data_IF_385015450693
#
_entry.id   IF_385015450693
#
_cell.length_a   1.000
_cell.length_b   1.000
_cell.length_c   1.000
_cell.angle_alpha   90.00
_cell.angle_beta   90.00
_cell.angle_gamma   90.00
#
_symmetry.space_group_name_H-M   'P 1'
#
loop_
_entity.id
_entity.type
_entity.pdbx_description
1 polymer ?
#
# COMPACT_ATOMS: atom_id res chain seq x y z
N UNK A 1 -6.00 16.29 7.93
CA UNK A 1 -6.67 14.55 8.55
C UNK A 1 -5.66 14.36 9.33
N UNK A 2 -5.43 14.35 10.90
CA UNK A 2 -4.81 13.98 11.50
C UNK A 2 -4.73 12.65 11.88
N UNK A 3 -3.93 11.72 13.40
CA UNK A 3 -3.26 10.45 13.27
C UNK A 3 -4.67 9.30 12.93
N UNK A 4 -4.24 8.49 13.24
CA UNK A 4 -5.24 7.13 13.37
C UNK A 4 -5.05 6.45 14.60
N UNK A 5 -5.58 6.35 15.53
CA UNK A 5 -5.61 6.21 16.84
C UNK A 5 -6.43 4.75 17.20
N UNK A 6 -6.04 3.79 17.87
CA UNK A 6 -6.71 2.80 18.46
C UNK A 6 -6.13 1.47 17.48
N UNK A 7 -5.61 1.43 16.77
CA UNK A 7 -5.25 0.36 15.31
C UNK A 7 -4.30 -0.46 16.58
N UNK A 8 -3.18 -0.10 17.28
CA UNK A 8 -2.47 -1.00 17.87
C UNK A 8 -2.74 -0.85 18.75
N UNK A 9 -4.19 -0.68 19.95
CA UNK A 9 -4.97 -1.15 20.98
C UNK A 9 -6.32 -1.63 20.92
N UNK A 10 -6.14 -2.32 19.67
CA UNK A 10 -7.38 -3.02 19.60
C UNK A 10 -6.65 -4.56 19.52
N UNK A 11 -7.88 -5.43 20.43
CA UNK A 11 -7.53 -6.94 20.29
C UNK A 11 -6.74 -7.26 19.18
N UNK A 12 -5.68 -8.56 18.97
CA UNK A 12 -4.92 -8.84 17.83
C UNK A 12 -5.92 -9.98 17.35
N UNK A 13 -6.41 -10.13 16.42
CA UNK A 13 -7.20 -11.14 15.67
C UNK A 13 -6.71 -12.17 14.59
N UNK A 14 -6.97 -13.32 14.32
CA UNK A 14 -6.53 -14.27 13.07
C UNK A 14 -6.84 -13.54 12.34
N UNK A 15 -5.94 -13.81 11.03
CA UNK A 15 -6.49 -13.16 9.63
C UNK A 15 -7.69 -13.38 9.36
N UNK A 16 -8.33 -14.47 9.44
CA UNK A 16 -9.96 -14.53 9.02
C UNK A 16 -10.80 -13.54 9.72
N UNK A 17 -10.68 -13.96 11.51
CA UNK A 17 -11.18 -12.87 11.98
C UNK A 17 -11.14 -11.56 11.50
N UNK A 18 -9.87 -10.77 11.40
CA UNK A 18 -9.74 -9.42 10.97
C UNK A 18 -10.58 -9.29 9.82
N UNK A 19 -10.41 -9.95 8.93
CA UNK A 19 -10.57 -9.82 7.46
C UNK A 19 -12.67 -10.28 7.33
N UNK A 20 -13.76 -11.45 8.56
CA UNK A 20 -14.64 -11.02 8.50
C UNK A 20 -15.16 -9.96 9.08
N UNK A 21 -13.87 -9.23 10.07
CA UNK A 21 -14.74 -7.94 10.86
C UNK A 21 -14.80 -6.96 9.55
N UNK A 22 -14.01 -6.64 8.80
CA UNK A 22 -14.04 -5.56 8.11
C UNK A 22 -15.00 -5.72 7.04
N UNK A 23 -16.43 -6.39 7.39
CA UNK A 23 -17.96 -6.39 6.78
C UNK A 23 -17.76 -6.17 5.09
N UNK A 24 -16.13 -6.14 4.11
CA UNK A 24 -16.51 -6.65 2.96
C UNK A 24 -16.96 -7.85 2.29
N UNK A 25 -17.95 -7.90 1.45
CA UNK A 25 -18.59 -8.92 0.86
C UNK A 25 -17.49 -10.09 -0.17
N UNK A 26 -17.90 -11.27 0.27
CA UNK A 26 -17.25 -11.94 -0.32
C UNK A 26 -15.74 -12.17 0.10
N UNK A 27 -15.69 -11.91 1.32
CA UNK A 27 -14.07 -12.00 1.66
C UNK A 27 -13.05 -13.07 2.08
N UNK A 28 -14.40 -13.98 2.11
CA UNK A 28 -14.18 -15.34 3.19
C UNK A 28 -13.19 -16.68 2.07
N UNK A 29 -13.25 -16.22 1.23
CA UNK A 29 -12.70 -17.27 0.06
C UNK A 29 -10.93 -16.91 0.00
N UNK A 30 -10.98 -15.67 -0.23
CA UNK A 30 -9.72 -14.51 -0.41
C UNK A 30 -9.11 -14.67 1.17
N UNK A 31 -9.78 -14.40 2.09
CA UNK A 31 -9.06 -14.75 3.42
C UNK A 31 -8.30 -15.71 3.81
N UNK A 32 -9.19 -16.94 3.39
CA UNK A 32 -8.94 -18.63 3.54
C UNK A 32 -7.98 -19.01 2.82
N UNK A 33 -7.59 -18.48 1.28
CA UNK A 33 -6.32 -18.30 0.62
C UNK A 33 -5.47 -17.68 1.04
N UNK A 34 -5.64 -16.69 1.54
CA UNK A 34 -4.19 -15.84 2.19
C UNK A 34 -3.82 -16.74 3.67
N UNK A 35 -4.71 -17.18 4.39
CA UNK A 35 -4.06 -17.61 6.11
C UNK A 35 -3.35 -18.83 5.12
N UNK A 36 -3.88 -19.80 4.24
CA UNK A 36 -3.21 -20.87 3.84
C UNK A 36 -1.83 -19.97 2.78
N UNK A 37 -1.96 -19.44 2.01
CA UNK A 37 -0.29 -18.90 2.33
C UNK A 37 0.15 -18.23 2.55
N UNK A 38 -0.21 -16.88 4.08
CA UNK A 38 0.78 -17.06 5.82
C UNK A 38 1.25 -18.10 5.95
N UNK A 39 0.62 -19.32 5.98
CA UNK A 39 1.09 -20.28 7.43
C UNK A 39 2.17 -20.75 6.42
N UNK A 40 2.20 -20.88 5.11
CA UNK A 40 3.59 -21.56 4.43
C UNK A 40 4.61 -20.41 3.99
N UNK A 41 4.01 -19.14 3.83
CA UNK A 41 5.29 -18.13 4.08
C UNK A 41 5.94 -17.57 5.33
N UNK A 42 5.42 -17.96 6.08
CA UNK A 42 5.84 -17.78 7.72
C UNK A 42 6.55 -19.39 8.25
N UNK A 43 6.04 -20.18 7.83
CA UNK A 43 7.23 -21.58 8.21
C UNK A 43 8.96 -21.11 7.90
N UNK A 44 9.54 -20.64 6.73
CA UNK A 44 10.83 -19.87 6.71
C UNK A 44 10.66 -18.89 6.38
N UNK A 45 10.00 -18.08 7.09
CA UNK A 45 10.07 -16.20 7.17
C UNK A 45 11.68 -15.75 7.51
N UNK A 46 12.22 -14.94 7.00
CA UNK A 46 13.54 -14.74 7.02
C UNK A 46 13.59 -13.57 8.24
N UNK A 47 12.23 -13.32 8.29
CA UNK A 47 12.21 -12.24 9.34
C UNK A 47 10.99 -11.76 10.44
N UNK A 48 10.61 -13.35 10.66
CA UNK A 48 10.01 -13.72 11.66
C UNK A 48 8.36 -13.31 11.96
N UNK A 49 7.58 -13.07 10.52
CA UNK A 49 6.53 -13.13 10.30
C UNK A 49 5.94 -14.01 11.25
N UNK A 50 4.81 -13.97 11.59
CA UNK A 50 3.76 -15.14 11.59
C UNK A 50 2.62 -15.48 10.30
N UNK A 51 1.83 -16.34 10.65
CA UNK A 51 1.01 -16.88 9.66
C UNK A 51 -0.38 -15.36 9.40
N UNK A 52 -0.45 -14.76 10.09
CA UNK A 52 -1.65 -14.03 10.09
C UNK A 52 -1.25 -12.74 9.50
N UNK A 53 0.07 -12.52 9.91
CA UNK A 53 0.93 -11.42 9.42
C UNK A 53 1.38 -11.32 8.13
N UNK A 54 2.05 -12.45 7.80
CA UNK A 54 2.70 -13.02 6.47
C UNK A 54 1.12 -13.22 5.19
N UNK A 55 0.02 -13.52 5.93
CA UNK A 55 -1.27 -13.87 5.13
C UNK A 55 -2.02 -12.70 5.11
N UNK A 56 -1.92 -11.08 5.78
CA UNK A 56 -2.19 -10.04 5.71
C UNK A 56 -1.47 -8.92 4.63
N UNK A 57 -0.29 -8.87 4.53
CA UNK A 57 0.51 -8.90 3.65
C UNK A 57 0.03 -9.27 1.88
N UNK A 58 0.06 -10.90 1.54
CA UNK A 58 -0.70 -11.60 0.90
C UNK A 58 -2.11 -11.10 0.17
N UNK A 59 -2.79 -10.96 1.55
CA UNK A 59 -4.30 -10.74 1.15
C UNK A 59 -4.12 -9.10 0.76
N UNK A 60 -3.49 -7.96 0.76
CA UNK A 60 -3.61 -6.85 0.33
C UNK A 60 -3.35 -6.72 -1.05
N UNK A 61 -2.47 -7.79 -1.34
CA UNK A 61 -1.62 -7.83 -2.91
C UNK A 61 -3.13 -8.67 -4.03
N UNK A 62 -3.49 -9.81 -3.33
CA UNK A 62 -4.68 -10.28 -3.74
C UNK A 62 -5.62 -9.83 -4.49
N UNK A 63 -6.47 -9.88 -5.94
CA UNK A 63 -7.30 -9.12 -6.54
C UNK A 63 -8.14 -9.35 -5.54
N UNK A 64 -8.89 -8.74 -4.85
CA UNK A 64 -10.25 -8.82 -3.74
C UNK A 64 -10.68 -7.08 -4.09
N UNK A 65 -11.91 -6.89 -3.47
CA UNK A 65 -12.61 -5.66 -3.42
C UNK A 65 -11.86 -5.26 -1.23
N UNK A 66 -11.14 -5.74 -1.02
CA UNK A 66 -10.56 -5.57 0.21
C UNK A 66 -9.46 -4.33 0.15
N UNK A 67 -8.59 -4.33 -0.51
CA UNK A 67 -7.64 -3.43 -0.65
C UNK A 67 -8.38 -2.06 -1.22
N UNK A 68 -9.58 -1.83 -2.05
CA UNK A 68 -9.71 -0.94 -3.05
C UNK A 68 -10.61 -0.26 -1.25
N UNK A 69 -11.65 -0.99 -1.28
CA UNK A 69 -12.06 -0.33 -0.28
C UNK A 69 -11.63 -0.19 1.36
N UNK A 70 -10.35 -0.82 1.80
CA UNK A 70 -9.97 -0.11 2.47
C UNK A 70 -9.21 1.01 2.52
N UNK A 71 -8.19 1.36 1.36
CA UNK A 71 -7.93 2.53 0.85
C UNK A 71 -8.86 3.26 0.35
N UNK A 72 -9.82 3.24 -0.13
CA UNK A 72 -11.05 4.56 0.16
C UNK A 72 -11.24 4.64 1.64
N UNK A 73 -11.55 3.94 2.38
CA UNK A 73 -11.89 4.78 4.42
C UNK A 73 -10.57 5.62 4.71
N UNK A 74 -9.22 4.81 4.22
CA UNK A 74 -8.32 5.42 4.36
C UNK A 74 -8.24 7.04 3.89
N UNK A 75 -8.58 7.15 2.80
CA UNK A 75 -8.76 8.74 2.60
C UNK A 75 -9.88 9.63 3.04
N UNK A 76 -10.60 8.86 3.68
CA UNK A 76 -12.41 9.42 3.91
C UNK A 76 -11.73 10.65 5.72
N UNK A 77 -12.40 11.60 5.58
CA UNK A 77 -11.74 12.70 6.83
C UNK A 77 -12.83 12.15 7.79
N UNK A 78 -14.06 11.37 7.87
CA UNK A 78 -14.52 10.60 8.69
C UNK A 78 -13.95 9.51 8.51
N UNK A 79 -13.24 8.85 9.85
CA UNK A 79 -12.56 7.71 9.57
C UNK A 79 -13.53 6.39 10.90
N UNK A 80 -14.60 6.09 11.23
CA UNK A 80 -15.94 5.51 12.06
C UNK A 80 -15.67 4.67 11.29
N UNK A 81 -16.02 4.64 9.85
CA UNK A 81 -16.43 3.39 9.12
C UNK A 81 -14.66 2.37 8.85
N UNK A 82 -13.66 2.94 9.44
CA UNK A 82 -11.90 2.35 8.78
C UNK A 82 -12.19 1.47 10.61
N UNK A 83 -13.01 1.63 11.79
CA UNK A 83 -12.68 1.04 12.48
C UNK A 83 -12.75 -0.50 12.82
N UNK A 84 -13.43 -0.99 11.95
CA UNK A 84 -14.08 -2.59 11.53
C UNK A 84 -12.55 -3.22 11.18
N UNK A 85 -12.18 -2.18 10.24
CA UNK A 85 -10.83 -2.69 9.55
C UNK A 85 -9.39 -2.54 10.63
N UNK A 86 -9.43 -2.34 12.02
CA UNK A 86 -8.71 -1.99 12.46
C UNK A 86 -7.31 -3.20 13.15
N UNK A 87 -8.23 -4.39 13.12
CA UNK A 87 -7.67 -5.79 13.62
C UNK A 87 -6.98 -6.29 12.41
N UNK A 88 -7.21 -5.67 11.37
CA UNK A 88 -5.97 -6.39 9.94
C UNK A 88 -4.78 -5.08 10.14
N UNK A 89 -5.50 -3.53 10.45
CA UNK A 89 -4.48 -3.12 10.35
C UNK A 89 -3.08 -2.97 11.13
N UNK A 90 -3.99 -3.62 12.75
CA UNK A 90 -2.74 -4.08 13.41
C UNK A 90 -1.74 -4.93 12.73
N UNK A 91 -2.17 -6.64 12.18
CA UNK A 91 -1.56 -7.02 11.43
C UNK A 91 -0.63 -6.45 10.27
N UNK A 92 -0.99 -5.68 9.73
CA UNK A 92 -0.12 -5.06 8.87
C UNK A 92 1.25 -4.28 9.22
N UNK A 93 0.63 -3.35 10.02
CA UNK A 93 1.60 -2.43 11.09
C UNK A 93 2.76 -3.73 11.51
N UNK A 94 2.08 -4.75 12.39
CA UNK A 94 3.20 -5.29 13.07
C UNK A 94 4.26 -6.05 12.15
N UNK A 95 3.53 -6.84 11.05
CA UNK A 95 4.41 -7.03 10.22
C UNK A 95 5.41 -5.89 9.61
N UNK A 96 5.05 -4.75 9.31
CA UNK A 96 5.81 -3.75 8.39
C UNK A 96 7.08 -3.53 9.73
N UNK A 97 7.09 -3.59 11.13
CA UNK A 97 7.81 -3.38 12.20
C UNK A 97 8.96 -4.52 12.46
N UNK A 98 8.44 -5.45 11.67
CA UNK A 98 9.52 -6.60 11.52
C UNK A 98 10.72 -6.81 10.05
N UNK A 99 9.33 -6.15 9.37
CA UNK A 99 10.67 -6.05 8.02
C UNK A 99 11.65 -4.87 7.84
N UNK A 100 12.62 -5.33 6.68
CA UNK A 100 13.63 -4.35 6.37
C UNK A 100 12.58 -2.95 6.04
N UNK A 101 13.34 -2.15 5.72
CA UNK A 101 12.81 -0.57 5.50
C UNK A 101 13.03 -0.76 3.84
N UNK A 102 12.87 -0.76 3.48
CA UNK A 102 13.65 -0.18 1.06
C UNK A 102 13.41 1.22 1.84
N UNK A 103 14.68 1.69 1.18
CA UNK A 103 15.28 3.31 1.13
C UNK A 103 15.48 3.19 -0.73
N UNK A 104 14.90 4.10 -1.15
CA UNK A 104 15.13 4.23 -3.01
C UNK A 104 13.93 5.01 -3.59
N UNK A 105 13.95 4.79 -4.94
CA UNK A 105 13.24 5.32 -5.90
C UNK A 105 11.81 4.57 -6.29
N UNK A 106 10.36 4.95 -5.90
CA UNK A 106 9.90 3.69 -6.30
C UNK A 106 8.59 4.79 -7.35
N UNK A 107 7.59 3.90 -8.25
CA UNK A 107 7.19 4.36 -9.70
C UNK A 107 5.67 3.67 -9.47
N UNK A 108 4.23 4.76 -9.17
CA UNK A 108 2.97 4.42 -9.15
C UNK A 108 2.59 4.96 -10.40
N UNK A 109 1.90 4.36 -11.13
CA UNK A 109 0.71 4.91 -12.17
C UNK A 109 -0.53 4.73 -12.36
N UNK A 110 -1.12 5.93 -12.58
CA UNK A 110 -2.56 6.06 -12.36
C UNK A 110 -3.37 6.53 -14.15
N UNK A 111 -3.87 5.46 -14.05
CA UNK A 111 -4.59 5.78 -15.90
C UNK A 111 -5.25 6.90 -15.98
N UNK A 112 -6.32 7.61 -16.76
CA UNK A 112 -7.34 8.38 -17.36
C UNK A 112 -7.10 9.80 -16.71
N UNK A 113 -6.32 10.41 -16.07
CA UNK A 113 -6.41 11.43 -15.23
C UNK A 113 -4.69 11.86 -15.37
N UNK A 114 -4.84 13.62 -15.71
CA UNK A 114 -4.31 14.55 -14.99
C UNK A 114 -4.13 14.97 -13.54
N UNK A 115 -3.28 14.32 -12.63
CA UNK A 115 -3.14 14.71 -11.36
C UNK A 115 -2.50 16.33 -11.08
N UNK A 116 -1.38 16.54 -11.68
CA UNK A 116 -0.48 17.67 -11.34
C UNK A 116 -1.00 18.68 -10.61
N UNK A 117 -1.70 19.24 -10.98
CA UNK A 117 -2.77 20.15 -10.32
C UNK A 117 -2.97 20.09 -8.78
N UNK A 118 -2.87 18.78 -8.16
CA UNK A 118 -3.21 18.74 -7.14
C UNK A 118 -2.10 18.43 -6.23
N UNK A 119 -0.85 18.65 -7.17
CA UNK A 119 0.52 18.07 -6.63
C UNK A 119 0.96 19.69 -6.94
N UNK A 120 0.95 20.76 -6.69
CA UNK A 120 1.67 22.46 -6.42
C UNK A 120 3.19 22.07 -5.87
N UNK A 121 4.41 22.40 -6.85
CA UNK A 121 5.43 22.48 -5.86
C UNK A 121 5.48 22.94 -4.95
N UNK A 122 6.50 22.30 -3.99
CA UNK A 122 6.71 22.63 -2.00
C UNK A 122 5.56 22.48 -1.46
N UNK A 123 4.51 21.71 -2.30
CA UNK A 123 3.10 21.29 -0.90
C UNK A 123 3.34 20.38 -0.79
N UNK A 124 3.42 19.83 0.92
CA UNK A 124 3.30 19.01 1.50
C UNK A 124 1.59 18.10 1.76
N UNK A 125 1.76 17.00 1.03
CA UNK A 125 0.49 16.15 1.15
C UNK A 125 1.19 15.20 1.80
N UNK A 126 -0.22 14.22 2.62
CA UNK A 126 -0.37 12.54 3.38
C UNK A 126 -0.72 12.09 2.50
N UNK A 127 0.15 11.02 2.32
CA UNK A 127 -0.67 9.95 1.64
C UNK A 127 -1.39 8.72 2.78
N UNK A 128 -2.45 8.65 2.49
CA UNK A 128 -3.07 7.78 3.33
C UNK A 128 -3.47 6.59 3.21
N UNK A 129 -3.94 6.22 1.76
CA UNK A 129 -3.70 5.18 1.46
C UNK A 129 -2.53 4.05 1.20
N UNK A 130 -2.97 2.72 1.27
CA UNK A 130 -1.45 1.70 1.10
C UNK A 130 -1.33 2.04 -0.41
N UNK A 131 -0.28 2.33 -0.65
CA UNK A 131 -0.20 1.93 -2.28
C UNK A 131 0.87 1.31 -2.67
N UNK A 132 0.39 0.44 -3.37
CA UNK A 132 1.66 -0.63 -4.25
C UNK A 132 2.16 0.13 -5.42
N UNK A 133 3.24 -0.09 -5.33
CA UNK A 133 4.74 0.82 -6.12
C UNK A 133 5.45 -0.24 -6.51
N UNK A 134 6.18 0.17 -7.84
CA UNK A 134 7.15 -0.87 -8.13
C UNK A 134 8.47 -0.47 -8.18
N UNK A 135 9.67 -0.57 -8.02
CA UNK A 135 11.03 -0.27 -7.65
C UNK A 135 11.67 -1.21 -9.37
N UNK A 136 10.59 -1.43 -10.30
CA UNK A 136 10.76 -1.75 -12.08
C UNK A 136 10.29 -0.75 -12.31
N UNK A 137 11.08 0.33 -13.03
CA UNK A 137 10.19 1.54 -13.93
C UNK A 137 9.26 0.44 -15.45
N UNK A 138 10.03 -0.30 -15.92
CA UNK A 138 9.78 -1.23 -17.24
C UNK A 138 8.44 -1.36 -16.72
N UNK A 139 7.90 -1.95 -15.42
CA UNK A 139 6.71 -2.49 -15.13
C UNK A 139 5.53 -1.77 -15.62
N UNK A 140 5.25 -0.24 -15.73
CA UNK A 140 4.39 0.54 -15.79
C UNK A 140 4.55 0.57 -17.34
N UNK A 141 4.85 -0.14 -18.06
CA UNK A 141 4.68 -0.60 -19.81
C UNK A 141 3.70 -1.21 -19.92
N UNK A 142 3.51 -2.41 -19.02
CA UNK A 142 2.39 -3.24 -18.59
C UNK A 142 1.19 -2.32 -18.84
N UNK A 143 0.03 -2.64 -19.74
CA UNK A 143 -1.35 -1.95 -19.74
C UNK A 143 -2.11 -2.02 -18.94
N UNK A 144 -1.79 -3.33 -17.45
CA UNK A 144 -2.55 -3.29 -16.26
C UNK A 144 -2.57 -2.71 -15.19
N UNK A 145 -0.82 -1.89 -15.54
CA UNK A 145 -0.57 -0.83 -14.43
C UNK A 145 -1.00 0.65 -15.39
N UNK A 146 0.23 1.06 -16.05
CA UNK A 146 -0.17 1.97 -16.52
C UNK A 146 -0.48 1.92 -18.05
N UNK A 147 0.44 1.79 -18.80
CA UNK A 147 0.57 1.47 -20.22
C UNK A 147 1.39 2.37 -21.01
N UNK A 148 1.45 2.80 -22.32
CA UNK A 148 2.24 3.35 -23.57
C UNK A 148 1.48 4.81 -23.41
N UNK A 149 0.09 4.73 -23.78
CA UNK A 149 -0.79 5.83 -24.32
C UNK A 149 -2.10 6.18 -23.59
N UNK A 150 -2.53 7.14 -24.14
CA UNK A 150 -3.66 7.76 -23.54
C UNK A 150 -3.24 8.88 -21.92
N UNK A 151 -4.20 9.20 -21.49
CA UNK A 151 -4.28 10.30 -20.55
C UNK A 151 -3.39 9.67 -18.93
N UNK A 152 -2.57 10.00 -18.23
CA UNK A 152 -2.42 9.02 -17.66
C UNK A 152 -1.15 9.96 -16.67
N UNK A 153 -0.89 9.18 -15.26
CA UNK A 153 -0.05 10.15 -14.68
C UNK A 153 0.75 8.92 -13.73
N UNK A 154 2.11 9.41 -13.98
CA UNK A 154 3.24 8.49 -12.94
C UNK A 154 3.87 9.44 -11.84
N UNK A 155 4.00 8.95 -10.85
CA UNK A 155 4.04 9.49 -9.48
C UNK A 155 5.96 8.41 -9.46
N UNK A 156 7.14 9.50 -9.29
CA UNK A 156 8.16 9.08 -9.18
C UNK A 156 8.74 9.14 -7.44
N UNK A 157 8.53 8.78 -6.77
CA UNK A 157 8.50 9.01 -5.10
C UNK A 157 9.86 8.35 -4.98
N UNK A 158 10.49 9.18 -4.20
CA UNK A 158 11.68 9.20 -3.32
C UNK A 158 11.22 8.93 -1.90
N UNK A 159 11.57 7.35 -1.38
CA UNK A 159 11.16 7.01 -0.29
C UNK A 159 12.18 6.43 0.93
N UNK A 160 11.86 6.72 2.22
CA UNK A 160 12.40 5.96 3.14
C UNK A 160 12.31 5.08 3.75
N UNK A 161 10.74 4.85 4.01
CA UNK A 161 10.02 3.76 4.89
C UNK A 161 9.21 2.66 4.25
N UNK A 162 9.50 2.65 2.75
CA UNK A 162 8.96 1.39 2.31
C UNK A 162 8.94 -0.19 2.60
N UNK A 163 8.11 -0.93 2.20
CA UNK A 163 8.24 -2.20 2.45
C UNK A 163 8.59 -3.16 1.35
N UNK A 164 9.35 -3.86 1.00
CA UNK A 164 9.50 -4.90 -0.01
C UNK A 164 8.48 -5.79 -0.32
N UNK A 165 7.27 -6.14 -0.52
CA UNK A 165 6.54 -6.96 -0.48
C UNK A 165 6.74 -7.86 -1.51
N UNK A 166 7.69 -8.40 -2.46
CA UNK A 166 8.16 -9.07 -3.61
C UNK A 166 7.77 -10.85 -2.92
N UNK A 167 8.20 -11.22 -1.73
CA UNK A 167 8.29 -12.39 -0.82
C UNK A 167 6.81 -12.51 -0.67
N UNK A 168 6.02 -11.59 -0.03
CA UNK A 168 4.39 -11.88 0.55
C UNK A 168 3.60 -11.53 -0.67
N UNK A 169 3.92 -11.31 -1.69
CA UNK A 169 2.92 -10.76 -2.75
C UNK A 169 2.12 -12.19 -3.16
N UNK A 170 0.91 -11.98 -3.37
CA UNK A 170 -0.19 -12.76 -4.60
C UNK A 170 0.28 -13.48 -5.64
N UNK A 171 1.19 -11.88 -6.22
CA UNK A 171 1.72 -12.46 -7.46
C UNK A 171 2.94 -12.47 -7.70
N UNK A 172 3.63 -13.88 -7.95
CA UNK A 172 5.07 -14.32 -7.65
C UNK A 172 5.71 -14.70 -9.38
N UNK A 173 7.33 -14.63 -9.59
CA UNK A 173 7.46 -15.33 -10.49
C UNK A 173 7.79 -14.16 -11.89
N UNK A 174 7.23 -14.76 -12.90
CA UNK A 174 6.95 -13.90 -13.69
C UNK A 174 6.06 -12.32 -14.07
N UNK A 175 4.85 -13.08 -12.92
CA UNK A 175 4.22 -11.67 -12.55
C UNK A 175 4.80 -11.10 -11.26
N UNK A 176 5.53 -11.17 -11.10
CA UNK A 176 6.22 -10.13 -9.79
C UNK A 176 6.30 -8.90 -10.53
N UNK A 177 5.69 -8.04 -9.58
CA UNK A 177 5.68 -6.61 -9.86
C UNK A 177 7.12 -5.63 -9.21
N UNK A 178 8.40 -6.66 -8.63
CA UNK A 178 8.69 -5.80 -7.67
C UNK A 178 8.39 -4.77 -6.82
N UNK A 179 7.16 -5.54 -5.92
CA UNK A 179 5.99 -4.22 -5.35
C UNK A 179 6.93 -3.80 -3.94
N UNK A 180 7.00 -2.42 -3.87
CA UNK A 180 7.25 -2.18 -2.66
C UNK A 180 6.34 -1.12 -2.20
N UNK A 181 5.44 -1.77 -0.35
CA UNK A 181 4.70 -1.19 -0.48
C UNK A 181 4.37 0.39 0.13
N UNK A 182 3.82 1.00 0.14
CA UNK A 182 3.99 2.93 0.90
C UNK A 182 2.88 2.38 1.97
N UNK A 183 3.01 2.58 3.13
CA UNK A 183 2.16 2.30 4.15
C UNK A 183 1.38 3.89 4.32
N UNK A 184 -0.03 3.53 4.54
CA UNK A 184 -0.26 4.99 5.30
C UNK A 184 -0.52 5.73 6.20
N UNK A 185 -0.58 7.35 5.75
CA UNK A 185 -0.02 8.33 6.78
C UNK A 185 1.74 8.36 6.85
N UNK A 186 1.74 8.48 5.55
CA UNK A 186 3.32 8.73 4.08
C UNK A 186 2.91 10.08 4.25
N UNK A 187 4.23 10.76 4.98
CA UNK A 187 4.38 12.42 4.50
C UNK A 187 5.54 13.06 3.35
N UNK A 188 4.96 13.44 1.82
CA UNK A 188 5.64 13.24 1.00
C UNK A 188 5.41 15.11 1.04
N UNK A 189 6.51 15.76 0.22
CA UNK A 189 6.55 17.04 -0.59
C UNK A 189 7.17 16.94 -2.11
N UNK A 190 6.02 17.33 -2.30
CA UNK A 190 5.93 18.00 -3.93
C UNK A 190 7.25 18.17 -4.63
N UNK A 191 8.04 17.70 -5.61
CA UNK A 191 9.45 18.36 -5.86
C UNK A 191 8.88 19.12 -6.74
N UNK A 192 8.45 18.38 -7.59
CA UNK A 192 7.87 19.15 -8.89
C UNK A 192 6.97 18.18 -10.05
N UNK A 193 6.23 18.60 -11.11
CA UNK A 193 5.19 18.06 -11.28
C UNK A 193 4.92 18.41 -13.24
N UNK A 194 5.14 17.65 -13.86
CA UNK A 194 5.54 17.97 -15.36
C UNK A 194 4.52 17.66 -16.14
N UNK A 195 4.74 18.19 -17.82
CA UNK A 195 3.87 17.30 -18.84
C UNK A 195 5.14 17.01 -19.54
N UNK A 196 5.06 15.04 -20.12
CA UNK A 196 5.79 14.56 -20.54
C UNK A 196 5.80 14.36 -22.01
N UNK A 197 4.48 14.88 -22.37
CA UNK A 197 4.24 14.62 -24.03
C UNK A 197 3.26 13.39 -23.84
N UNK A 198 2.53 13.37 -25.12
CA UNK A 198 1.98 12.11 -25.71
C UNK A 198 0.79 11.60 -24.62
N UNK A 199 0.44 12.40 -23.62
CA UNK A 199 -0.62 11.97 -22.50
C UNK A 199 -0.27 11.85 -21.35
N UNK A 200 1.61 11.77 -21.25
CA UNK A 200 1.84 11.49 -19.99
C UNK A 200 2.32 12.60 -18.77
N UNK A 201 2.10 12.74 -17.49
CA UNK A 201 2.31 13.14 -16.89
C UNK A 201 3.07 12.91 -15.80
N UNK A 202 3.71 13.72 -15.07
CA UNK A 202 5.20 13.10 -14.04
C UNK A 202 4.74 13.73 -12.90
N UNK A 203 4.79 13.44 -11.63
CA UNK A 203 4.78 13.83 -10.05
C UNK A 203 5.97 13.31 -9.94
N UNK A 204 6.52 14.16 -9.21
CA UNK A 204 8.23 13.65 -8.03
C UNK A 204 7.48 14.27 -6.56
N UNK A 205 7.68 13.00 -5.96
CA UNK A 205 7.50 13.34 -4.47
C UNK A 205 8.94 12.75 -3.38
N UNK A 206 9.14 13.13 -3.00
CA UNK A 206 10.10 12.92 -1.56
C UNK A 206 9.38 12.94 -0.14
N UNK A 207 9.85 11.73 0.49
CA UNK A 207 9.46 11.23 1.62
C UNK A 207 9.94 12.56 2.46
N UNK A 208 9.33 12.74 3.48
CA UNK A 208 9.53 13.49 4.55
C UNK A 208 9.50 12.69 6.10
N UNK A 209 10.78 12.62 6.45
CA UNK A 209 10.75 12.09 7.96
C UNK A 209 9.85 12.65 9.06
N UNK A 210 9.34 11.46 9.19
CA UNK A 210 8.79 11.82 10.50
C UNK A 210 9.22 12.01 11.94
N UNK A 211 8.32 13.33 12.84
CA UNK A 211 9.00 12.83 14.13
C UNK A 211 8.31 12.64 15.34
N UNK A 212 6.87 11.96 14.80
CA UNK A 212 5.79 11.65 15.36
C UNK A 212 5.32 10.31 14.63
N UNK A 213 4.90 9.30 15.86
CA UNK A 213 4.07 8.14 15.10
C UNK A 213 2.67 8.61 14.71
N UNK A 214 1.93 8.16 13.63
CA UNK A 214 0.86 8.71 12.85
C UNK A 214 -0.12 7.61 13.24
N UNK A 215 -0.09 6.27 13.76
CA UNK A 215 -0.61 5.45 14.18
C UNK A 215 -0.26 5.35 15.64
N UNK A 216 -1.34 5.43 17.03
CA UNK A 216 -1.20 5.97 18.15
C UNK A 216 -2.31 4.86 18.87
#
# INVERSE_FOLDING_TARGET
>A
MGPITGVMKCVRLSLMDAAAASGVEDIDAHAFMASEAGAQLAAADPHGLDADEAGALWLYTAQSDFYPTLNQLLRTRDRSALIPFFPYLQLMLTARSKLPKYTGSVWRGVKGVDLRAQYPKDKEVWWWAFSSTTKQLHTLTNPMFLGTSGVRTVFMIEIVHGVDLQRYSAFQGVASEAEVLLYPGTKLKVVDAMEMGGGLFQVHLREVPLTVAVFK
#
